data_IF_775012116733
#
_entry.id   IF_775012116733
#
_cell.length_a   1.000
_cell.length_b   1.000
_cell.length_c   1.000
_cell.angle_alpha   90.00
_cell.angle_beta   90.00
_cell.angle_gamma   90.00
#
_symmetry.space_group_name_H-M   'P 1'
#
loop_
_entity.id
_entity.type
_entity.pdbx_description
1 polymer ?
#
# COMPACT_ATOMS: atom_id res chain seq x y z
N UNK A 1 -33.44 -20.32 -12.32
CA UNK A 1 -31.95 -20.45 -12.83
C UNK A 1 -31.03 -20.51 -11.68
N UNK A 2 -30.89 -22.47 -11.45
CA UNK A 2 -30.18 -22.76 -10.33
C UNK A 2 -28.92 -22.15 -10.49
N UNK A 3 -27.72 -21.56 -10.20
CA UNK A 3 -26.26 -21.01 -10.07
C UNK A 3 -25.75 -22.28 -9.27
N UNK A 4 -25.02 -23.61 -9.44
CA UNK A 4 -24.29 -24.49 -8.79
C UNK A 4 -23.80 -23.60 -7.43
N UNK A 5 -24.19 -24.15 -6.23
CA UNK A 5 -23.64 -23.78 -5.34
C UNK A 5 -22.12 -23.95 -5.26
N UNK A 6 -21.23 -24.41 -5.84
CA UNK A 6 -19.68 -24.51 -6.12
C UNK A 6 -19.08 -23.88 -6.97
N UNK A 7 -19.02 -22.61 -6.12
CA UNK A 7 -18.14 -21.83 -6.41
C UNK A 7 -16.61 -22.11 -6.96
N UNK A 8 -16.37 -21.65 -8.33
CA UNK A 8 -15.03 -22.17 -8.79
C UNK A 8 -14.03 -21.99 -8.05
N UNK A 9 -13.94 -21.13 -6.78
CA UNK A 9 -12.71 -20.40 -6.04
C UNK A 9 -12.53 -20.96 -4.98
N UNK A 10 -13.84 -22.02 -4.02
CA UNK A 10 -13.58 -22.31 -3.00
C UNK A 10 -12.26 -23.88 -3.09
N UNK A 11 -10.89 -23.46 -3.43
CA UNK A 11 -10.29 -24.89 -3.26
C UNK A 11 -10.86 -24.83 -1.99
N UNK A 12 -10.49 -26.00 -1.73
CA UNK A 12 -10.57 -26.55 0.04
C UNK A 12 -8.98 -26.25 0.20
N UNK A 13 -8.71 -26.77 1.73
CA UNK A 13 -7.54 -26.36 2.67
C UNK A 13 -6.63 -27.94 1.61
N UNK A 14 -7.30 -28.48 1.54
CA UNK A 14 -6.85 -30.40 1.12
C UNK A 14 -6.11 -29.56 -0.28
N UNK A 15 -7.12 -29.20 -1.58
CA UNK A 15 -6.63 -28.70 -2.65
C UNK A 15 -5.64 -27.00 -2.91
N UNK A 16 -5.40 -26.41 -1.74
CA UNK A 16 -4.61 -25.65 -1.94
C UNK A 16 -3.19 -26.33 -1.52
N UNK A 17 -3.48 -26.95 -0.05
CA UNK A 17 -2.21 -28.04 -0.02
C UNK A 17 -1.77 -28.80 -1.14
N UNK A 18 -2.63 -29.41 -1.99
CA UNK A 18 -2.28 -30.34 -3.63
C UNK A 18 -1.33 -28.98 -4.26
N UNK A 19 -1.68 -27.88 -4.45
CA UNK A 19 -1.68 -26.82 -5.08
C UNK A 19 0.32 -26.79 -4.85
N UNK A 20 0.67 -26.16 -3.25
CA UNK A 20 1.77 -26.17 -2.77
C UNK A 20 2.97 -27.23 -3.08
N UNK A 21 2.18 -28.60 -2.87
CA UNK A 21 3.02 -29.75 -2.90
C UNK A 21 3.80 -30.18 -4.17
N UNK A 22 2.28 -29.94 -5.36
CA UNK A 22 2.43 -29.81 -6.94
C UNK A 22 1.93 -28.46 -7.53
N UNK A 23 2.87 -27.72 -7.27
CA UNK A 23 2.79 -26.18 -8.18
C UNK A 23 2.42 -26.53 -9.69
N UNK A 24 1.68 -26.01 -10.16
CA UNK A 24 1.50 -25.82 -11.22
C UNK A 24 2.62 -25.04 -11.92
N UNK A 25 2.84 -26.04 -13.23
CA UNK A 25 4.13 -25.68 -14.36
C UNK A 25 4.49 -24.25 -14.07
N UNK A 26 5.13 -23.64 -13.44
CA UNK A 26 5.40 -21.98 -13.81
C UNK A 26 5.70 -21.83 -15.26
N UNK A 27 4.77 -20.10 -15.71
CA UNK A 27 4.90 -19.87 -16.77
C UNK A 27 5.99 -20.08 -17.30
N UNK A 28 6.55 -20.33 -18.53
CA UNK A 28 8.05 -20.45 -19.15
C UNK A 28 8.78 -19.81 -19.83
N UNK A 29 9.21 -19.05 -18.40
CA UNK A 29 9.81 -17.35 -19.37
C UNK A 29 11.20 -17.47 -20.66
N UNK A 30 10.02 -17.37 -21.09
CA UNK A 30 10.97 -17.44 -22.50
C UNK A 30 11.89 -16.15 -22.93
N UNK A 31 11.74 -15.21 -22.43
CA UNK A 31 12.51 -14.18 -22.61
C UNK A 31 11.87 -12.80 -22.23
N UNK A 32 12.39 -11.81 -21.47
CA UNK A 32 11.90 -10.45 -21.05
C UNK A 32 10.76 -9.94 -22.52
N UNK A 33 9.88 -9.67 -21.97
CA UNK A 33 8.90 -8.83 -23.15
C UNK A 33 9.80 -7.34 -23.42
N UNK A 34 9.69 -6.81 -24.29
CA UNK A 34 10.54 -5.43 -24.89
C UNK A 34 9.51 -4.62 -25.86
N UNK A 35 9.30 -3.47 -26.14
CA UNK A 35 8.39 -2.59 -26.72
C UNK A 35 8.53 -3.32 -27.95
N UNK A 36 7.11 -3.47 -28.45
CA UNK A 36 6.46 -4.01 -29.99
C UNK A 36 7.08 -5.78 -29.77
N UNK A 37 7.20 -6.51 -28.64
CA UNK A 37 7.31 -7.58 -28.20
C UNK A 37 6.50 -8.30 -27.12
N UNK A 38 5.35 -8.29 -26.02
CA UNK A 38 4.61 -8.22 -25.38
C UNK A 38 4.27 -6.89 -24.59
N UNK A 39 5.13 -5.78 -24.67
CA UNK A 39 4.91 -4.32 -24.08
C UNK A 39 4.57 -3.75 -26.06
N UNK A 40 3.14 -3.45 -25.65
CA UNK A 40 2.70 -2.28 -26.21
C UNK A 40 2.25 -0.91 -25.93
N UNK A 41 3.36 -0.18 -27.13
CA UNK A 41 3.39 1.24 -26.87
C UNK A 41 2.04 2.21 -28.12
N UNK A 42 1.24 2.91 -26.92
CA UNK A 42 0.48 3.76 -27.69
C UNK A 42 0.79 5.13 -28.34
N UNK A 43 0.62 5.32 -29.86
CA UNK A 43 1.08 6.64 -29.96
C UNK A 43 0.33 7.93 -29.42
N UNK A 44 1.74 8.96 -29.62
CA UNK A 44 0.17 10.28 -28.97
C UNK A 44 -1.40 10.69 -29.32
N UNK A 45 -1.72 10.31 -30.29
CA UNK A 45 -2.67 10.20 -30.81
C UNK A 45 -4.01 9.52 -30.11
N UNK A 46 -3.35 8.50 -30.44
CA UNK A 46 -4.00 7.00 -29.79
C UNK A 46 -4.65 7.35 -28.12
N UNK A 47 -3.29 8.11 -27.28
CA UNK A 47 -3.72 8.78 -25.90
C UNK A 47 -4.68 9.82 -25.98
N UNK A 48 -4.55 10.49 -26.96
CA UNK A 48 -5.12 12.07 -26.98
C UNK A 48 -6.51 11.45 -27.53
N UNK A 49 -6.95 9.97 -28.17
CA UNK A 49 -8.54 9.62 -28.85
C UNK A 49 -9.03 9.11 -27.54
N UNK A 50 -7.79 8.11 -26.77
CA UNK A 50 -8.30 7.55 -25.13
C UNK A 50 -8.69 8.28 -24.11
N UNK A 51 -8.59 9.66 -23.96
CA UNK A 51 -7.84 10.88 -23.31
C UNK A 51 -9.42 11.59 -23.27
N UNK A 52 -9.80 11.53 -24.47
CA UNK A 52 -11.22 12.18 -25.20
C UNK A 52 -12.71 11.31 -24.43
N UNK A 53 -12.21 9.98 -24.71
CA UNK A 53 -13.57 8.81 -23.94
C UNK A 53 -13.58 9.26 -22.58
N UNK A 54 -12.98 9.76 -22.10
CA UNK A 54 -13.39 10.57 -20.33
C UNK A 54 -14.54 11.14 -20.22
N UNK A 55 -15.68 10.51 -20.08
CA UNK A 55 -16.76 11.21 -19.83
C UNK A 55 -16.80 12.29 -19.04
N UNK A 56 -17.61 13.67 -18.63
CA UNK A 56 -17.81 13.87 -17.50
C UNK A 56 -17.92 13.50 -16.38
N UNK A 57 -19.30 12.67 -16.59
CA UNK A 57 -19.63 12.00 -15.61
C UNK A 57 -19.32 10.72 -15.04
N UNK A 58 -18.22 10.49 -15.49
CA UNK A 58 -17.00 9.57 -14.49
C UNK A 58 -17.02 8.98 -13.37
N UNK A 59 -16.50 10.53 -12.64
CA UNK A 59 -16.65 10.95 -11.60
C UNK A 59 -17.50 10.30 -10.74
N UNK A 60 -18.56 9.99 -11.28
CA UNK A 60 -19.99 9.57 -10.42
C UNK A 60 -20.00 7.97 -10.43
N UNK A 61 -19.06 7.57 -11.29
CA UNK A 61 -19.22 6.05 -11.56
C UNK A 61 -17.93 5.64 -10.82
N UNK A 62 -17.04 5.97 -10.92
CA UNK A 62 -15.79 5.56 -10.86
C UNK A 62 -15.33 5.96 -9.34
N UNK A 63 -14.74 4.61 -8.84
CA UNK A 63 -14.04 4.60 -7.46
C UNK A 63 -12.99 4.12 -7.40
N UNK A 64 -11.95 4.79 -6.62
CA UNK A 64 -10.61 4.19 -5.78
C UNK A 64 -10.88 2.81 -5.62
N UNK A 65 -10.03 1.46 -5.51
CA UNK A 65 -10.29 0.63 -4.40
C UNK A 65 -8.96 0.84 -4.06
N UNK A 66 -8.57 0.87 -2.82
CA UNK A 66 -7.15 0.85 -2.22
C UNK A 66 -7.10 -0.47 -1.76
N UNK A 67 -6.35 -1.87 -1.99
CA UNK A 67 -6.74 -2.91 -0.99
C UNK A 67 -5.54 -2.75 0.09
N UNK A 68 -5.63 -1.79 1.16
CA UNK A 68 -4.88 -1.66 2.06
C UNK A 68 -4.48 -2.61 3.07
N UNK A 69 -3.20 -2.86 2.47
CA UNK A 69 -2.66 -4.04 2.90
C UNK A 69 -2.26 -4.52 4.94
N UNK A 70 -2.57 -5.21 5.56
CA UNK A 70 -2.87 -4.98 6.90
C UNK A 70 -1.57 -4.92 7.80
N UNK A 71 -1.20 -5.34 8.66
CA UNK A 71 -0.22 -5.04 10.12
C UNK A 71 1.45 -5.08 9.14
N UNK A 72 2.01 -4.56 8.07
CA UNK A 72 2.52 -5.07 7.36
C UNK A 72 4.38 -4.64 7.65
N UNK A 73 4.59 -3.96 8.93
CA UNK A 73 5.70 -3.43 9.79
C UNK A 73 6.19 -4.79 10.22
N UNK A 74 5.36 -5.92 10.40
CA UNK A 74 6.26 -7.38 10.07
C UNK A 74 7.53 -7.36 9.47
N UNK A 75 7.29 -6.55 8.26
CA UNK A 75 8.38 -6.71 7.16
C UNK A 75 10.06 -6.34 7.43
N UNK A 76 9.86 -5.57 8.65
CA UNK A 76 11.04 -5.02 9.38
C UNK A 76 11.36 -5.37 10.54
N UNK A 77 10.92 -6.96 10.97
CA UNK A 77 11.35 -7.80 11.78
C UNK A 77 12.61 -7.84 12.25
N UNK A 78 13.59 -8.00 11.08
CA UNK A 78 14.83 -8.19 10.87
C UNK A 78 15.84 -8.03 11.45
N UNK A 79 15.29 -5.75 11.43
CA UNK A 79 15.84 -5.15 12.34
C UNK A 79 16.13 -4.89 13.70
N UNK A 80 15.78 -6.07 14.45
CA UNK A 80 15.64 -6.46 15.86
C UNK A 80 17.32 -7.22 16.04
N UNK A 81 17.35 -7.74 15.14
CA UNK A 81 18.65 -9.01 15.12
C UNK A 81 19.74 -8.92 14.36
N UNK A 82 19.45 -7.83 12.83
CA UNK A 82 20.42 -7.64 11.68
C UNK A 82 20.95 -6.12 12.60
N UNK A 83 22.53 -6.52 13.04
CA UNK A 83 23.37 -5.09 13.12
C UNK A 83 23.30 -4.13 12.14
N UNK A 84 24.05 -5.31 11.20
CA UNK A 84 24.44 -4.69 9.50
C UNK A 84 23.25 -3.99 8.89
N UNK A 85 22.10 -4.29 8.82
CA UNK A 85 20.53 -3.22 8.70
C UNK A 85 20.60 -2.17 9.47
N UNK A 86 21.16 -2.71 10.79
CA UNK A 86 20.42 -1.29 11.62
C UNK A 86 21.56 -0.19 11.40
N UNK A 87 22.71 -0.38 11.17
CA UNK A 87 23.66 0.36 10.37
C UNK A 87 23.49 1.08 9.65
N UNK A 88 23.24 0.54 8.43
CA UNK A 88 22.79 1.27 7.18
C UNK A 88 21.78 1.82 6.76
N UNK A 89 20.57 1.20 7.15
CA UNK A 89 19.24 2.00 7.75
C UNK A 89 19.53 3.36 8.73
N UNK A 90 20.45 3.25 9.95
CA UNK A 90 20.55 4.82 10.61
C UNK A 90 21.71 5.26 10.04
N UNK A 91 22.56 4.92 9.40
CA UNK A 91 23.19 5.63 8.51
C UNK A 91 22.95 6.56 6.98
N UNK A 92 21.59 5.72 6.82
CA UNK A 92 20.73 6.43 6.12
C UNK A 92 19.37 7.53 6.23
N UNK A 93 19.47 7.87 7.18
CA UNK A 93 18.74 8.13 7.60
C UNK A 93 17.86 9.96 7.75
N UNK A 94 19.41 10.71 6.79
CA UNK A 94 18.44 11.43 6.02
C UNK A 94 17.98 11.57 4.93
N UNK A 95 17.91 10.16 3.95
CA UNK A 95 17.41 10.38 2.83
C UNK A 95 15.89 9.71 2.62
N UNK A 96 15.68 9.21 4.38
CA UNK A 96 14.49 8.71 4.23
C UNK A 96 13.13 9.76 4.88
N UNK A 97 11.73 9.41 4.28
CA UNK A 97 10.89 10.20 4.57
C UNK A 97 10.67 10.35 5.80
N UNK A 98 10.51 9.32 6.58
CA UNK A 98 10.21 8.98 8.24
C UNK A 98 11.71 9.52 9.14
N UNK A 99 12.72 9.95 8.58
CA UNK A 99 14.22 9.90 9.04
C UNK A 99 14.16 11.19 10.34
N UNK A 100 13.36 12.26 9.49
CA UNK A 100 13.41 13.41 10.87
C UNK A 100 12.20 13.14 11.47
N UNK A 101 11.30 12.50 11.86
CA UNK A 101 11.01 12.28 12.56
C UNK A 101 11.23 11.13 13.73
N UNK A 102 12.41 10.54 12.88
CA UNK A 102 12.70 9.13 13.81
C UNK A 102 13.63 10.13 14.61
N UNK A 103 14.68 11.17 13.97
CA UNK A 103 15.28 12.12 14.76
C UNK A 103 15.38 12.87 15.82
N UNK A 104 13.71 13.50 15.68
CA UNK A 104 13.38 14.03 16.45
C UNK A 104 13.25 12.85 17.99
N UNK A 105 12.95 11.71 17.89
CA UNK A 105 12.30 10.47 18.01
C UNK A 105 13.89 10.34 19.54
N UNK A 106 14.88 10.46 18.51
CA UNK A 106 16.32 9.83 19.27
C UNK A 106 16.71 10.76 19.94
N UNK A 107 16.75 12.17 19.42
CA UNK A 107 17.00 13.34 20.38
C UNK A 107 16.43 13.70 21.90
N UNK A 108 15.02 13.56 21.67
CA UNK A 108 13.99 13.34 22.80
C UNK A 108 14.46 12.66 24.14
N UNK A 109 15.33 11.44 23.74
CA UNK A 109 15.48 10.62 24.22
C UNK A 109 16.82 10.69 24.83
N UNK A 110 18.04 10.89 24.27
CA UNK A 110 19.38 10.82 24.30
C UNK A 110 19.79 12.15 24.53
N UNK A 111 19.19 13.44 24.01
CA UNK A 111 19.54 14.74 24.04
C UNK A 111 20.10 15.04 22.69
N UNK A 112 20.64 14.04 22.04
CA UNK A 112 21.60 14.38 21.15
C UNK A 112 21.66 13.31 20.24
N UNK A 113 22.33 13.32 18.68
CA UNK A 113 22.08 12.42 17.96
C UNK A 113 23.99 11.67 17.71
N UNK A 114 24.54 12.28 18.14
CA UNK A 114 26.49 12.13 18.69
C UNK A 114 26.26 10.91 19.39
N UNK A 115 26.88 9.57 19.07
CA UNK A 115 27.20 8.70 19.60
C UNK A 115 26.14 8.05 20.23
N UNK A 116 25.27 8.22 19.67
CA UNK A 116 24.06 7.17 19.75
C UNK A 116 24.34 5.58 18.65
N UNK A 117 24.05 4.32 19.11
CA UNK A 117 24.23 3.28 18.21
C UNK A 117 23.47 3.10 17.78
N UNK A 118 23.49 2.19 16.60
CA UNK A 118 22.50 2.09 15.36
C UNK A 118 21.37 1.48 16.20
N UNK A 119 21.64 0.16 16.76
CA UNK A 119 20.74 -0.70 17.72
C UNK A 119 19.50 0.20 18.63
N UNK A 120 20.45 0.83 19.19
CA UNK A 120 19.67 1.82 19.92
C UNK A 120 18.69 3.14 19.43
N UNK A 121 18.78 3.61 18.42
CA UNK A 121 17.93 3.80 17.48
C UNK A 121 16.94 2.94 16.85
N UNK A 122 17.18 2.17 16.40
CA UNK A 122 16.68 1.24 15.24
C UNK A 122 15.76 0.87 16.55
N UNK A 123 16.12 0.49 17.98
CA UNK A 123 14.80 -0.34 19.13
C UNK A 123 13.74 1.04 19.21
N UNK A 124 14.53 2.55 19.48
CA UNK A 124 12.88 3.71 19.30
C UNK A 124 12.40 3.72 18.12
N UNK A 125 13.02 3.35 16.94
CA UNK A 125 11.90 3.58 15.47
C UNK A 125 11.24 2.24 15.76
N UNK A 126 11.51 1.00 15.96
CA UNK A 126 10.76 0.28 16.33
C UNK A 126 9.20 0.26 17.30
N UNK A 127 9.81 1.05 18.43
CA UNK A 127 8.92 1.47 19.72
C UNK A 127 7.99 2.41 18.83
N UNK A 128 8.41 3.45 17.95
CA UNK A 128 7.78 4.57 17.53
C UNK A 128 6.29 3.69 16.24
N UNK A 129 7.06 2.49 16.14
CA UNK A 129 6.18 2.09 15.35
C UNK A 129 5.27 0.83 15.46
N UNK A 130 4.77 0.91 17.00
CA UNK A 130 4.09 0.12 17.77
C UNK A 130 4.51 -1.17 17.86
N UNK A 131 6.11 -1.36 17.38
CA UNK A 131 6.62 -3.07 17.56
C UNK A 131 5.76 -3.49 16.28
N UNK A 132 5.43 -2.87 15.37
CA UNK A 132 5.27 -3.33 13.86
C UNK A 132 3.77 -3.73 14.76
N UNK A 133 2.72 -2.76 15.28
CA UNK A 133 1.55 -2.80 15.42
C UNK A 133 1.29 -1.14 14.94
N UNK A 134 1.98 -0.49 14.25
CA UNK A 134 1.40 0.35 13.34
C UNK A 134 1.31 0.00 11.94
N UNK A 135 -0.42 0.83 10.89
CA UNK A 135 -0.64 0.31 9.73
C UNK A 135 0.80 0.55 8.85
N UNK A 136 1.36 -0.09 8.22
CA UNK A 136 2.06 0.15 7.14
C UNK A 136 1.94 1.42 5.76
N UNK A 137 0.53 1.78 6.10
CA UNK A 137 -0.20 2.88 4.69
C UNK A 137 0.00 4.00 5.76
N UNK A 138 0.31 4.01 7.33
CA UNK A 138 0.65 5.46 8.04
C UNK A 138 2.08 5.85 8.38
N UNK A 139 2.64 4.87 7.75
CA UNK A 139 4.25 4.85 7.53
C UNK A 139 4.67 6.14 6.85
N UNK A 140 5.44 6.99 6.33
CA UNK A 140 5.88 8.07 5.85
C UNK A 140 6.89 6.94 4.70
N UNK A 141 6.75 7.25 3.57
CA UNK A 141 7.63 6.33 2.55
C UNK A 141 8.08 7.50 1.16
N UNK A 142 8.00 8.63 1.12
CA UNK A 142 8.17 9.66 -0.13
C UNK A 142 8.16 10.57 0.34
N UNK A 143 8.94 11.57 -0.24
CA UNK A 143 8.77 13.09 -0.29
C UNK A 143 8.91 13.58 -1.38
N UNK A 144 7.84 14.44 -1.35
CA UNK A 144 7.28 15.15 -3.24
C UNK A 144 7.40 16.55 -2.59
N UNK A 145 8.12 17.65 -2.88
CA UNK A 145 7.81 19.09 -3.58
C UNK A 145 8.34 19.38 -2.00
N UNK A 146 9.43 18.42 -0.72
CA UNK A 146 9.49 18.77 0.36
C UNK A 146 8.37 18.30 1.35
N UNK A 147 7.21 18.01 0.67
CA UNK A 147 6.09 17.49 1.90
C UNK A 147 6.27 15.95 1.67
N UNK A 148 5.86 14.85 3.06
CA UNK A 148 6.45 14.02 3.83
C UNK A 148 4.66 13.39 3.70
N UNK A 149 4.73 12.59 2.54
CA UNK A 149 3.63 11.62 2.17
C UNK A 149 3.53 9.96 2.56
N UNK A 150 2.41 9.37 3.59
CA UNK A 150 2.42 8.12 3.64
C UNK A 150 1.54 7.73 2.37
N UNK A 151 1.24 6.49 2.28
CA UNK A 151 0.45 5.68 0.99
C UNK A 151 -1.03 6.14 1.15
N UNK A 152 -1.74 6.36 2.25
CA UNK A 152 -3.08 7.10 2.28
C UNK A 152 -3.48 8.53 1.25
N UNK A 153 -1.82 9.31 2.01
CA UNK A 153 -1.87 10.29 1.07
C UNK A 153 -2.07 10.62 -0.34
N UNK A 154 -0.85 9.95 -0.91
CA UNK A 154 -0.45 9.70 -2.09
C UNK A 154 -1.64 9.00 -2.81
N UNK A 155 -2.56 8.03 -2.50
CA UNK A 155 -3.55 7.53 -3.71
C UNK A 155 -4.63 8.34 -3.04
N UNK A 156 -5.14 9.73 -1.83
CA UNK A 156 -5.88 11.05 -2.05
C UNK A 156 -5.62 11.50 -3.45
N UNK A 157 -4.10 11.81 -2.97
CA UNK A 157 -3.71 12.76 -3.83
C UNK A 157 -3.62 12.17 -5.76
N UNK A 158 -3.22 11.17 -6.01
CA UNK A 158 -3.33 10.89 -7.20
C UNK A 158 -5.07 10.65 -7.62
N UNK A 159 -5.89 10.75 -6.49
CA UNK A 159 -7.05 10.24 -7.08
C UNK A 159 -7.74 11.74 -7.12
N UNK A 160 -7.41 12.35 -6.65
CA UNK A 160 -8.05 14.11 -6.82
C UNK A 160 -7.46 14.75 -7.81
N UNK A 161 -5.86 13.92 -8.33
CA UNK A 161 -5.33 14.98 -9.68
C UNK A 161 -6.62 14.09 -10.69
N UNK A 162 -7.29 12.91 -10.98
CA UNK A 162 -8.28 12.69 -11.89
C UNK A 162 -9.26 13.08 -11.37
N UNK A 163 -9.79 12.75 -10.84
CA UNK A 163 -11.19 13.74 -10.15
C UNK A 163 -11.58 14.62 -9.22
N UNK A 164 -11.19 16.10 -9.76
CA UNK A 164 -10.63 17.12 -8.74
C UNK A 164 -12.26 17.58 -7.85
N UNK A 165 -13.18 17.59 -8.27
CA UNK A 165 -14.65 17.87 -8.15
C UNK A 165 -15.50 16.75 -7.09
N UNK A 166 -15.18 15.30 -7.18
CA UNK A 166 -15.73 14.45 -6.46
C UNK A 166 -15.36 13.26 -6.84
N UNK A 167 -14.68 12.82 -5.44
CA UNK A 167 -14.03 11.19 -5.74
C UNK A 167 -14.65 10.63 -4.72
N UNK A 168 -14.29 9.15 -5.28
CA UNK A 168 -14.92 8.42 -3.72
C UNK A 168 -13.81 7.37 -3.57
N UNK A 169 -13.42 6.59 -2.16
CA UNK A 169 -12.03 6.04 -2.41
C UNK A 169 -12.65 5.16 -1.03
N UNK A 170 -12.08 3.74 -1.97
CA UNK A 170 -11.99 2.63 -0.39
C UNK A 170 -10.58 2.33 0.31
N UNK A 171 -10.91 2.21 1.39
CA UNK A 171 -9.25 1.47 1.93
C UNK A 171 -9.69 0.50 2.55
N UNK A 172 -9.62 -0.88 2.23
CA UNK A 172 -9.65 -1.89 3.23
C UNK A 172 -8.65 -1.87 4.16
N UNK A 173 -9.31 -1.61 5.62
CA UNK A 173 -8.04 -1.36 6.41
C UNK A 173 -8.99 -2.50 7.65
N UNK A 174 -8.00 -3.38 8.25
CA UNK A 174 -8.44 -3.41 9.54
C UNK A 174 -9.63 -3.18 10.78
N UNK A 175 -10.39 -4.05 10.99
CA UNK A 175 -11.54 -2.63 12.02
C UNK A 175 -10.89 -2.30 13.47
N UNK A 176 -9.77 -2.51 13.99
CA UNK A 176 -9.45 -2.13 14.85
C UNK A 176 -8.20 -0.69 14.75
N UNK A 177 -8.32 -0.72 13.58
CA UNK A 177 -7.37 0.57 12.68
C UNK A 177 -8.18 1.89 12.25
N UNK A 178 -9.53 1.45 11.99
CA UNK A 178 -10.83 2.47 11.54
C UNK A 178 -10.32 3.62 12.28
N UNK A 179 -9.97 4.03 13.74
CA UNK A 179 -10.15 5.08 13.93
C UNK A 179 -9.05 5.79 13.91
N UNK A 180 -7.94 4.98 14.24
CA UNK A 180 -6.23 5.68 13.52
C UNK A 180 -6.64 6.08 11.80
N UNK A 181 -6.89 5.50 10.99
CA UNK A 181 -7.03 5.72 9.65
C UNK A 181 -8.44 6.78 9.48
N UNK A 182 -9.25 6.66 10.24
CA UNK A 182 -10.13 7.84 9.71
C UNK A 182 -10.07 9.71 10.61
N UNK A 183 -9.11 9.42 11.65
CA UNK A 183 -8.31 10.44 12.33
C UNK A 183 -7.74 10.87 11.08
N UNK A 184 -6.54 10.25 10.59
CA UNK A 184 -5.67 10.65 9.47
C UNK A 184 -6.81 11.24 8.16
N UNK A 185 -7.45 10.17 7.48
CA UNK A 185 -8.02 10.77 6.37
C UNK A 185 -9.22 11.88 6.41
N UNK A 186 -9.72 12.49 7.61
CA UNK A 186 -9.96 13.74 8.25
C UNK A 186 -9.23 15.04 7.78
N UNK A 187 -8.31 14.96 8.02
CA UNK A 187 -7.25 15.86 8.01
C UNK A 187 -6.80 16.00 6.51
N UNK A 188 -6.72 15.48 5.50
CA UNK A 188 -5.99 15.14 4.35
C UNK A 188 -7.26 15.13 3.15
N UNK A 189 -8.39 14.36 3.58
CA UNK A 189 -9.14 14.42 2.02
C UNK A 189 -10.05 15.72 2.00
N UNK A 190 -10.63 16.65 2.63
CA UNK A 190 -11.03 17.32 1.95
C UNK A 190 -12.96 17.02 1.59
N UNK A 191 -13.14 17.33 0.56
CA UNK A 191 -14.56 16.82 0.45
C UNK A 191 -14.39 15.36 -0.89
N UNK A 192 -13.08 14.43 -0.58
CA UNK A 192 -13.36 13.24 -1.02
C UNK A 192 -13.92 11.95 -0.11
N UNK A 193 -15.55 11.47 -1.01
CA UNK A 193 -16.28 10.63 -0.20
C UNK A 193 -14.88 9.15 0.18
N UNK A 194 -14.65 9.30 1.85
CA UNK A 194 -13.70 8.05 1.79
C UNK A 194 -14.67 7.46 2.56
N UNK A 195 -14.19 5.75 2.37
CA UNK A 195 -14.61 4.41 3.11
C UNK A 195 -13.81 3.45 3.06
N UNK A 196 -14.34 3.09 4.75
CA UNK A 196 -13.46 2.04 5.30
C UNK A 196 -13.91 0.60 5.47
N UNK A 197 -14.33 -0.06 4.47
CA UNK A 197 -14.61 -1.53 4.44
C UNK A 197 -13.23 -2.25 5.03
N UNK A 198 -14.20 -3.45 6.06
CA UNK A 198 -13.49 -4.03 6.62
C UNK A 198 -13.22 -5.14 5.70
N UNK A 199 -12.17 -5.80 5.25
CA UNK A 199 -11.97 -7.15 4.31
C UNK A 199 -12.09 -8.17 5.63
N UNK A 200 -13.76 -9.08 4.61
CA UNK A 200 -13.79 -10.34 5.64
C UNK A 200 -12.89 -11.17 5.23
N UNK A 201 -11.71 -12.17 6.01
CA UNK A 201 -11.17 -12.93 5.64
C UNK A 201 -11.76 -14.22 4.85
N UNK A 202 -13.09 -14.12 5.13
CA UNK A 202 -13.96 -15.74 4.70
C UNK A 202 -14.77 -14.91 3.34
N UNK A 203 -14.62 -13.87 2.75
CA UNK A 203 -15.19 -13.66 1.86
C UNK A 203 -14.62 -12.31 0.72
N UNK A 204 -13.46 -11.94 1.13
CA UNK A 204 -12.97 -10.34 0.63
C UNK A 204 -11.95 -10.99 -0.27
N UNK A 205 -12.10 -11.54 -1.00
CA UNK A 205 -11.06 -12.17 -2.34
C UNK A 205 -11.37 -11.45 -3.20
N UNK A 206 -10.43 -10.26 -4.26
CA UNK A 206 -11.18 -9.95 -5.33
C UNK A 206 -11.57 -11.38 -6.29
N UNK A 207 -12.91 -11.19 -6.80
CA UNK A 207 -13.28 -12.06 -7.66
C UNK A 207 -13.71 -11.07 -8.78
N UNK A 208 -12.49 -11.75 -9.81
CA UNK A 208 -12.81 -11.08 -11.34
C UNK A 208 -13.54 -11.79 -12.14
N UNK A 209 -14.87 -11.30 -12.15
CA UNK A 209 -15.60 -12.34 -13.17
C UNK A 209 -16.01 -12.06 -14.46
N UNK A 210 -16.38 -13.18 -15.47
CA UNK A 210 -15.87 -13.09 -16.71
C UNK A 210 -16.69 -12.21 -17.43
N UNK A 211 -17.46 -11.09 -17.07
CA UNK A 211 -17.80 -9.68 -17.17
C UNK A 211 -16.68 -7.97 -17.55
N UNK A 212 -15.77 -7.96 -16.48
CA UNK A 212 -14.92 -7.37 -15.87
C UNK A 212 -14.29 -7.14 -14.53
#
# INVERSE_FOLDING_TARGET
MDAPKDSLFQLTNDAYRAHFENPPQGADVVRPCTLGDGVEQWSAEEVDTWSQRHDVDMAERCGLWVPASGMATRMFSFLKSNEEAQRELWASVDRLAFGAAWKDVVVARFGAMEGVQAHEACELLWTHMDRGGRLKGLVPFHIVDNAVENAFDAHVAMWRMLFPQRAKIWFTVPRAKHGEVASHLAKVTGEVDWHLPHQNPATDIPVWTSEG
#
